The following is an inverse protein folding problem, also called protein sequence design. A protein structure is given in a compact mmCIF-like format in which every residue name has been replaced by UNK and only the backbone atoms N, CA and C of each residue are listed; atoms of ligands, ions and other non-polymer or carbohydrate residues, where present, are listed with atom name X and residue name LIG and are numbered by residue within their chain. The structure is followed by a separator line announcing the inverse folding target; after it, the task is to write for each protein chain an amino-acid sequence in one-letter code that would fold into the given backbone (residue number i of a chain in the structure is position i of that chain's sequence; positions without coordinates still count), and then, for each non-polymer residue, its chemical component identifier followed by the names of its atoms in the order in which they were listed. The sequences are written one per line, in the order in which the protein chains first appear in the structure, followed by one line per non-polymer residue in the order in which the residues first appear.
data_IF_417676995709
#
_entry.id   IF_417676995709
#
_cell.length_a   1.000
_cell.length_b   1.000
_cell.length_c   1.000
_cell.angle_alpha   90.00
_cell.angle_beta   90.00
_cell.angle_gamma   90.00
#
_symmetry.space_group_name_H-M   'P 1'
#
loop_
_entity.id
_entity.type
_entity.pdbx_description
1 polymer ?
#
# COMPACT_ATOMS: atom_id res chain seq x y z
N UNK A 1 18.88 76.69 62.63
CA UNK A 1 18.60 77.46 61.33
C UNK A 1 18.25 76.74 60.60
N UNK A 2 17.17 76.21 59.76
CA UNK A 2 16.93 75.66 58.29
C UNK A 2 17.79 75.76 57.48
N UNK A 3 18.14 74.85 56.44
CA UNK A 3 17.40 73.71 55.75
C UNK A 3 18.33 73.02 54.47
N UNK A 4 17.92 71.67 54.85
CA UNK A 4 18.22 70.57 53.38
C UNK A 4 18.44 70.73 51.79
N UNK A 5 19.44 69.98 51.39
CA UNK A 5 18.91 68.86 50.69
C UNK A 5 19.95 67.97 49.96
N UNK A 6 19.77 66.50 49.39
CA UNK A 6 20.44 65.67 49.45
C UNK A 6 20.54 65.30 48.06
N UNK A 7 21.37 65.08 47.51
CA UNK A 7 21.27 63.86 46.62
C UNK A 7 22.53 63.55 45.75
N UNK A 8 22.96 62.22 45.41
CA UNK A 8 23.87 61.54 45.28
C UNK A 8 23.50 60.87 43.60
N UNK A 9 24.26 60.28 42.95
CA UNK A 9 25.31 59.38 42.26
C UNK A 9 26.26 59.49 41.14
N UNK A 10 27.19 58.86 41.46
CA UNK A 10 28.12 58.87 40.30
C UNK A 10 27.62 57.79 39.29
N UNK A 11 27.92 57.75 37.93
CA UNK A 11 28.18 57.20 36.65
C UNK A 11 28.60 55.60 37.37
N UNK A 12 28.58 54.91 35.74
CA UNK A 12 28.58 55.23 34.20
C UNK A 12 28.04 54.41 33.33
N UNK A 13 26.76 54.20 32.34
CA UNK A 13 27.84 53.94 30.97
C UNK A 13 28.63 52.85 30.94
N UNK A 14 27.87 51.39 30.14
CA UNK A 14 28.16 50.23 29.31
C UNK A 14 27.43 49.05 30.07
N UNK A 15 26.15 49.34 29.27
CA UNK A 15 25.60 47.88 29.56
C UNK A 15 24.14 47.74 28.62
N UNK A 16 24.27 47.97 27.83
CA UNK A 16 22.53 48.52 27.07
C UNK A 16 22.84 47.75 25.46
N UNK A 17 23.86 47.49 24.96
CA UNK A 17 23.95 47.05 23.36
C UNK A 17 23.63 45.38 23.41
N UNK A 18 23.83 44.60 24.62
CA UNK A 18 24.21 42.82 24.39
C UNK A 18 22.94 42.40 24.63
N UNK A 19 21.46 43.10 25.17
CA UNK A 19 20.40 41.93 25.43
C UNK A 19 19.59 42.33 24.14
N UNK A 20 19.94 42.94 22.94
CA UNK A 20 19.01 42.79 21.99
C UNK A 20 20.03 42.21 20.90
N UNK A 21 21.09 41.56 20.63
CA UNK A 21 21.40 40.77 20.02
C UNK A 21 21.30 39.10 20.53
N UNK A 22 20.63 39.27 22.18
CA UNK A 22 20.63 37.79 22.21
C UNK A 22 19.24 36.99 22.09
N UNK A 23 18.03 38.08 21.96
CA UNK A 23 17.04 37.32 21.35
C UNK A 23 16.64 37.14 20.36
N UNK A 24 17.44 37.14 18.72
CA UNK A 24 17.34 37.19 17.55
C UNK A 24 17.97 35.84 17.12
N UNK A 25 19.14 35.00 17.89
CA UNK A 25 19.53 34.05 17.79
C UNK A 25 18.78 32.50 17.69
N UNK A 26 18.10 32.24 18.86
CA UNK A 26 17.44 31.31 18.81
C UNK A 26 15.78 31.15 18.34
N UNK A 27 15.78 31.71 16.92
CA UNK A 27 14.65 31.04 15.99
C UNK A 27 15.32 29.75 15.53
N UNK A 28 15.48 28.67 16.50
CA UNK A 28 16.19 27.55 15.57
C UNK A 28 14.54 27.21 14.71
N UNK A 29 15.04 26.85 13.33
CA UNK A 29 14.07 26.77 12.67
C UNK A 29 13.92 25.39 12.68
N UNK A 30 13.29 24.84 13.14
CA UNK A 30 12.83 23.25 13.43
C UNK A 30 12.60 22.22 11.88
N UNK A 31 13.83 21.83 11.57
CA UNK A 31 13.71 21.11 10.10
C UNK A 31 13.70 19.44 10.44
N UNK A 32 12.50 19.34 10.49
CA UNK A 32 12.27 17.88 10.83
C UNK A 32 11.56 16.76 9.89
N UNK A 33 12.16 15.97 9.23
CA UNK A 33 11.09 14.57 8.73
C UNK A 33 9.89 14.06 9.59
N UNK A 34 9.07 14.25 8.76
CA UNK A 34 7.78 13.07 9.50
C UNK A 34 7.05 12.04 9.02
N UNK A 35 7.42 11.10 9.46
CA UNK A 35 6.74 9.95 8.93
C UNK A 35 5.09 10.24 8.73
N UNK A 36 4.26 9.74 7.57
CA UNK A 36 3.05 10.14 7.88
C UNK A 36 2.06 9.45 9.24
N UNK A 37 0.74 10.25 9.05
CA UNK A 37 0.00 10.10 10.08
C UNK A 37 1.01 10.65 11.84
N UNK A 38 2.41 11.44 11.67
CA UNK A 38 2.88 11.37 12.73
C UNK A 38 3.42 10.24 13.34
N UNK A 39 3.58 8.98 12.32
CA UNK A 39 4.43 7.55 13.29
C UNK A 39 5.44 7.88 13.90
N UNK A 40 6.07 7.23 14.51
CA UNK A 40 7.42 6.86 14.73
C UNK A 40 8.54 6.54 13.97
N UNK A 41 9.25 7.31 13.69
CA UNK A 41 10.36 7.20 12.82
C UNK A 41 11.59 6.19 13.70
N UNK A 42 12.21 5.25 12.83
CA UNK A 42 13.41 4.46 13.52
C UNK A 42 14.68 5.09 12.69
N UNK A 43 15.54 6.05 13.44
CA UNK A 43 16.78 5.89 12.74
C UNK A 43 16.71 7.25 11.67
N UNK A 44 16.97 8.66 11.48
CA UNK A 44 16.70 9.53 10.45
C UNK A 44 17.83 9.16 9.12
N UNK A 45 17.99 7.58 8.97
CA UNK A 45 18.58 7.13 8.17
C UNK A 45 17.70 6.68 6.50
N UNK A 46 17.80 7.54 5.63
CA UNK A 46 16.75 7.02 4.65
C UNK A 46 17.14 5.59 4.43
N UNK A 47 15.73 4.96 3.87
CA UNK A 47 15.18 3.69 3.76
C UNK A 47 15.33 4.25 1.86
N UNK A 48 15.45 2.36 1.35
CA UNK A 48 14.97 2.51 -0.30
C UNK A 48 14.06 1.52 -0.91
N UNK A 49 12.38 2.43 -0.94
CA UNK A 49 11.41 1.31 -0.63
C UNK A 49 11.46 0.08 -1.41
N UNK A 50 12.42 -0.11 -2.57
CA UNK A 50 13.12 -1.39 -3.41
C UNK A 50 14.27 -2.03 -2.86
N UNK A 51 14.57 -1.51 -1.94
CA UNK A 51 15.36 -2.59 -1.68
C UNK A 51 15.05 -3.68 -0.12
N UNK A 52 15.24 -4.97 -0.07
CA UNK A 52 14.50 -6.08 1.18
C UNK A 52 15.33 -5.54 2.07
N UNK A 53 14.23 -5.70 3.22
CA UNK A 53 14.67 -5.79 4.90
C UNK A 53 15.60 -4.35 5.86
N UNK A 54 15.20 -3.49 4.99
CA UNK A 54 15.92 -2.19 6.04
C UNK A 54 15.70 -1.69 6.74
N UNK A 55 14.21 -1.33 6.73
CA UNK A 55 13.72 -1.39 8.63
C UNK A 55 13.01 -2.74 9.04
N UNK A 56 13.30 -2.65 10.21
CA UNK A 56 13.36 -3.69 11.68
C UNK A 56 11.64 -4.10 11.04
N UNK A 57 11.76 -5.14 12.14
CA UNK A 57 10.11 -5.66 12.41
C UNK A 57 9.43 -4.50 12.63
N UNK A 58 7.84 -4.89 11.98
CA UNK A 58 6.79 -3.60 12.61
C UNK A 58 7.10 -2.01 12.01
N UNK A 59 8.28 -2.00 11.38
CA UNK A 59 8.45 -0.61 10.11
C UNK A 59 8.39 -0.67 9.05
N UNK A 60 8.38 -0.02 8.18
CA UNK A 60 8.05 0.28 6.87
C UNK A 60 8.71 1.30 6.48
N UNK A 61 9.41 0.86 5.01
CA UNK A 61 9.98 2.32 4.20
C UNK A 61 8.87 3.24 3.44
N UNK A 62 8.40 4.04 4.84
CA UNK A 62 7.45 5.13 4.13
C UNK A 62 7.94 6.71 3.79
N UNK A 63 7.19 6.99 2.99
CA UNK A 63 7.36 8.70 2.46
C UNK A 63 7.02 9.53 3.41
N UNK A 64 8.58 10.03 3.95
CA UNK A 64 8.48 11.10 5.11
C UNK A 64 8.78 12.57 4.69
N UNK A 65 8.13 13.45 5.44
CA UNK A 65 8.15 14.85 4.65
C UNK A 65 8.96 15.90 5.35
N UNK A 66 9.27 16.47 4.74
CA UNK A 66 10.56 17.63 5.83
C UNK A 66 9.20 18.61 6.26
N UNK A 67 8.96 18.87 7.67
CA UNK A 67 8.69 20.15 8.37
C UNK A 67 9.52 20.91 8.11
N UNK A 68 9.26 22.59 8.12
CA UNK A 68 10.05 23.46 8.51
C UNK A 68 8.94 24.55 9.24
N UNK A 69 9.67 24.10 10.79
CA UNK A 69 8.78 25.62 11.29
C UNK A 69 7.17 24.86 11.24
N UNK A 70 6.90 23.74 11.57
CA UNK A 70 6.01 23.55 11.64
C UNK A 70 4.99 23.39 10.47
N UNK A 71 5.77 23.85 9.30
CA UNK A 71 4.73 23.80 7.72
C UNK A 71 5.61 22.40 7.03
N UNK A 72 4.71 21.09 6.34
CA UNK A 72 5.29 20.28 5.78
C UNK A 72 5.29 21.23 4.28
N UNK A 73 6.22 20.66 3.85
CA UNK A 73 7.07 21.17 2.65
C UNK A 73 6.61 19.68 1.50
N UNK A 74 6.87 20.07 -0.06
CA UNK A 74 7.24 19.05 -0.91
C UNK A 74 8.43 17.77 -0.96
N UNK A 75 9.27 18.31 0.08
CA UNK A 75 10.68 17.61 0.17
C UNK A 75 10.46 16.19 0.92
N UNK A 76 10.47 14.93 0.20
CA UNK A 76 10.30 13.82 0.15
C UNK A 76 11.64 12.84 0.36
N UNK A 77 11.53 12.40 1.54
CA UNK A 77 12.46 11.35 1.88
C UNK A 77 11.76 9.81 2.39
N UNK A 78 12.45 8.80 1.78
CA UNK A 78 12.03 7.42 3.02
C UNK A 78 12.90 7.35 4.38
N UNK A 79 12.12 7.01 4.75
CA UNK A 79 11.97 6.62 6.60
C UNK A 79 11.47 5.58 6.88
N UNK A 80 12.35 4.45 7.56
CA UNK A 80 11.78 3.43 8.92
C UNK A 80 11.08 3.82 9.75
N UNK A 81 9.24 3.80 8.81
CA UNK A 81 8.38 4.61 10.16
C UNK A 81 7.44 3.76 10.40
N UNK A 82 7.16 3.63 12.07
CA UNK A 82 6.19 2.83 12.68
C UNK A 82 5.08 1.96 11.66
N UNK A 83 4.51 1.18 11.25
CA UNK A 83 3.85 0.17 10.59
C UNK A 83 2.61 -0.35 11.30
N UNK A 84 2.69 -0.59 12.46
CA UNK A 84 1.87 -1.46 13.37
C UNK A 84 0.48 -1.31 12.99
N UNK A 85 -0.36 -0.49 13.04
CA UNK A 85 -1.09 0.53 12.83
C UNK A 85 -1.66 0.97 11.13
N UNK A 86 -1.18 0.39 10.52
CA UNK A 86 -1.35 0.80 9.11
C UNK A 86 -2.48 0.25 8.83
N UNK A 87 -3.43 1.15 8.00
CA UNK A 87 -4.62 0.67 6.95
C UNK A 87 -3.85 0.12 5.88
N UNK A 88 -5.08 -0.73 5.09
CA UNK A 88 -4.99 -1.18 3.70
C UNK A 88 -4.34 0.30 2.92
N UNK A 89 -5.12 1.22 3.17
CA UNK A 89 -5.24 2.04 2.19
C UNK A 89 -3.94 3.29 2.24
N UNK A 90 -3.46 3.06 3.60
CA UNK A 90 -2.23 3.71 3.76
C UNK A 90 -1.00 3.22 3.13
N UNK A 91 -1.06 1.44 2.77
CA UNK A 91 0.12 0.99 2.47
C UNK A 91 -0.50 0.84 0.77
N UNK A 92 -1.69 1.25 0.13
CA UNK A 92 -1.82 1.35 -1.20
C UNK A 92 -1.40 2.75 -1.79
N UNK A 93 -1.39 3.94 -0.58
CA UNK A 93 -0.80 5.12 -0.40
C UNK A 93 0.76 4.90 -0.74
N UNK A 94 1.74 4.43 -0.05
CA UNK A 94 2.90 4.50 0.36
C UNK A 94 3.23 3.29 -0.88
N UNK A 95 2.92 2.18 -1.63
CA UNK A 95 3.20 1.71 -2.60
C UNK A 95 2.56 2.32 -3.63
N UNK A 96 1.92 3.32 -3.89
CA UNK A 96 1.85 4.39 -5.33
C UNK A 96 0.47 3.25 -5.89
N UNK A 97 0.39 2.85 -5.54
CA UNK A 97 -1.30 1.85 -5.90
C UNK A 97 -2.17 3.07 -6.39
N UNK A 98 -2.44 3.17 -5.51
CA UNK A 98 -3.49 4.83 -5.09
C UNK A 98 -3.10 6.09 -4.95
N UNK A 99 -3.45 6.56 -5.54
CA UNK A 99 -5.21 6.91 -6.47
C UNK A 99 -4.52 6.70 -7.73
N UNK A 100 -3.59 6.54 -8.34
CA UNK A 100 -2.91 7.06 -9.25
C UNK A 100 -3.43 5.51 -9.97
N UNK A 101 -3.48 4.34 -10.05
CA UNK A 101 -3.79 3.18 -10.70
C UNK A 101 -5.10 3.03 -10.20
N UNK A 102 -5.49 2.83 -9.01
CA UNK A 102 -6.80 2.54 -8.13
C UNK A 102 -7.25 4.08 -7.32
N UNK A 103 -8.02 4.13 -8.09
CA UNK A 103 -9.00 5.60 -7.87
C UNK A 103 -9.33 5.64 -6.15
N UNK A 104 -9.73 4.48 -5.98
CA UNK A 104 -10.43 4.21 -4.82
C UNK A 104 -9.78 3.26 -4.08
N UNK A 105 -9.31 3.85 -2.66
CA UNK A 105 -8.87 2.62 -1.57
C UNK A 105 -9.57 1.47 -0.92
N UNK A 106 -8.51 0.25 -0.93
CA UNK A 106 -9.73 -0.90 -0.67
C UNK A 106 -10.52 -0.56 1.17
N UNK A 107 -11.40 -1.38 1.01
CA UNK A 107 -12.32 -1.17 2.44
C UNK A 107 -11.66 -1.46 3.51
N UNK A 108 -11.09 -2.87 3.04
CA UNK A 108 -10.48 -3.38 4.28
C UNK A 108 -9.23 -4.47 4.06
N UNK A 109 -8.32 -4.77 4.79
CA UNK A 109 -7.41 -5.82 4.53
C UNK A 109 -8.10 -7.30 4.40
N UNK A 110 -7.39 -8.27 3.67
CA UNK A 110 -7.16 -9.41 3.53
C UNK A 110 -6.48 -10.43 4.89
N UNK A 111 -6.89 -11.45 5.80
CA UNK A 111 -6.28 -11.68 6.42
C UNK A 111 -5.01 -12.66 6.03
N UNK A 112 -5.42 -13.51 5.14
CA UNK A 112 -4.28 -14.70 4.15
C UNK A 112 -4.91 -14.34 3.12
N UNK A 113 -4.13 -14.70 2.16
CA UNK A 113 -5.13 -15.50 0.52
C UNK A 113 -3.96 -16.69 0.37
N UNK A 114 -4.68 -18.01 0.29
CA UNK A 114 -4.28 -19.40 0.19
C UNK A 114 -3.60 -19.79 -1.45
N UNK A 115 -2.83 -19.55 -2.03
CA UNK A 115 -2.73 -19.89 -3.46
C UNK A 115 -2.16 -21.44 -3.83
N UNK A 116 -3.10 -21.75 -4.83
CA UNK A 116 -3.15 -22.87 -5.47
C UNK A 116 -2.07 -23.76 -5.83
N UNK A 117 -1.68 -25.06 -5.81
CA UNK A 117 -1.04 -25.68 -6.28
C UNK A 117 -1.36 -26.66 -7.73
N UNK A 118 -0.43 -27.14 -8.26
CA UNK A 118 -0.47 -28.10 -9.72
C UNK A 118 -0.61 -29.20 -9.04
N UNK A 119 -0.81 -30.03 -7.50
CA UNK A 119 -0.59 -31.03 -7.45
C UNK A 119 -1.44 -31.24 -5.79
N UNK A 120 -1.64 -32.32 -5.21
CA UNK A 120 -2.71 -32.34 -3.62
C UNK A 120 -1.35 -32.85 -3.07
N UNK A 121 -0.38 -32.98 -3.44
CA UNK A 121 0.68 -33.51 -2.52
C UNK A 121 1.59 -32.59 -1.96
N UNK A 122 1.96 -31.51 -2.39
CA UNK A 122 2.91 -30.40 -1.52
C UNK A 122 1.50 -29.69 -0.87
N UNK A 123 2.35 -29.14 -0.08
CA UNK A 123 1.56 -27.29 0.80
C UNK A 123 1.49 -27.14 -0.27
N UNK A 124 -0.24 -25.89 0.17
CA UNK A 124 -0.37 -24.83 -0.58
C UNK A 124 0.61 -23.15 0.14
N UNK A 125 0.87 -22.42 -0.87
CA UNK A 125 1.48 -21.28 0.32
C UNK A 125 0.50 -19.74 0.71
N UNK A 126 0.57 -20.00 2.23
CA UNK A 126 -0.62 -18.70 2.44
C UNK A 126 0.16 -17.83 2.79
N UNK A 127 -0.38 -16.58 2.16
CA UNK A 127 0.63 -15.40 2.45
C UNK A 127 -0.34 -13.97 2.95
N UNK A 128 0.28 -13.48 3.79
CA UNK A 128 -0.61 -12.53 4.60
C UNK A 128 0.41 -11.16 4.16
N UNK A 129 -0.49 -10.12 4.66
CA UNK A 129 0.07 -8.49 4.32
C UNK A 129 1.81 -8.33 4.44
N UNK A 130 1.91 -8.01 3.09
CA UNK A 130 3.67 -8.15 3.40
C UNK A 130 4.50 -9.20 3.27
N UNK A 131 4.29 -10.33 3.29
CA UNK A 131 4.80 -11.61 3.58
C UNK A 131 5.62 -11.70 2.21
N UNK A 132 7.34 -12.52 2.24
CA UNK A 132 7.92 -12.90 1.10
C UNK A 132 7.48 -14.19 1.17
N UNK A 133 7.19 -14.83 0.04
CA UNK A 133 7.05 -15.82 -0.72
C UNK A 133 8.23 -16.31 -1.08
N UNK A 134 8.85 -17.46 -0.26
CA UNK A 134 10.04 -18.00 -1.05
C UNK A 134 9.59 -19.33 -2.17
N UNK A 135 10.03 -18.91 -3.09
CA UNK A 135 9.71 -20.16 -4.21
C UNK A 135 10.46 -21.91 -3.76
N UNK A 136 11.57 -21.64 -3.66
CA UNK A 136 12.36 -22.67 -3.30
C UNK A 136 11.46 -23.60 -2.14
N UNK A 137 10.67 -22.86 -1.12
CA UNK A 137 9.65 -23.50 -0.48
C UNK A 137 8.31 -23.97 -0.57
N UNK A 138 7.97 -23.66 -1.75
CA UNK A 138 6.94 -24.00 -2.77
C UNK A 138 7.16 -23.93 -4.06
N UNK A 139 7.60 -24.97 -4.88
CA UNK A 139 8.37 -25.39 -5.98
C UNK A 139 6.84 -25.69 -7.54
N UNK A 140 5.55 -25.96 -6.53
CA UNK A 140 4.73 -26.27 -7.47
C UNK A 140 3.02 -25.13 -7.12
N UNK A 141 3.58 -23.83 -6.69
CA UNK A 141 2.34 -22.88 -6.77
C UNK A 141 1.59 -22.98 -8.26
N UNK A 142 0.67 -22.13 -8.08
CA UNK A 142 0.23 -21.83 -9.27
C UNK A 142 -0.09 -20.22 -9.66
N UNK A 143 0.69 -19.49 -10.04
CA UNK A 143 1.11 -17.92 -9.83
C UNK A 143 -0.54 -17.32 -10.06
N UNK A 144 -0.49 -16.65 -8.84
CA UNK A 144 -1.88 -15.90 -8.46
C UNK A 144 -3.37 -16.24 -8.88
N UNK A 145 -3.35 -17.76 -9.02
CA UNK A 145 -4.83 -18.56 -8.89
C UNK A 145 -4.46 -18.87 -7.11
N UNK A 146 -5.68 -18.50 -6.94
CA UNK A 146 -6.18 -18.26 -5.15
C UNK A 146 -7.05 -19.52 -5.49
N UNK A 147 -6.65 -20.23 -3.87
CA UNK A 147 -7.58 -21.42 -3.96
C UNK A 147 -8.24 -20.74 -2.39
N UNK A 148 -7.97 -20.03 -1.29
CA UNK A 148 -8.74 -19.30 -1.03
C UNK A 148 -8.52 -18.33 -0.08
N UNK A 149 -9.52 -17.58 0.71
CA UNK A 149 -8.50 -16.28 1.07
C UNK A 149 -9.88 -15.80 2.52
N UNK A 150 -8.92 -15.13 3.26
CA UNK A 150 -10.06 -14.57 4.38
C UNK A 150 -10.03 -13.37 4.60
N UNK A 151 -11.05 -12.54 4.74
CA UNK A 151 -11.68 -11.62 5.35
C UNK A 151 -10.79 -11.29 6.69
N UNK A 152 -10.43 -10.02 7.15
CA UNK A 152 -9.45 -9.96 8.44
C UNK A 152 -10.71 -9.07 9.25
N UNK A 153 -11.54 -7.88 8.30
CA UNK A 153 -12.68 -7.50 9.82
C UNK A 153 -13.70 -7.25 8.92
N UNK A 154 -14.33 -7.22 7.74
CA UNK A 154 -15.16 -6.57 7.23
C UNK A 154 -15.66 -7.78 6.21
N UNK A 155 -16.52 -8.74 6.28
CA UNK A 155 -16.99 -9.66 5.57
C UNK A 155 -17.92 -9.15 4.94
N UNK A 156 -17.89 -9.44 3.46
CA UNK A 156 -19.07 -9.06 2.48
C UNK A 156 -20.44 -9.70 2.85
N UNK A 157 -21.47 -9.04 2.77
CA UNK A 157 -22.84 -9.67 2.63
C UNK A 157 -22.83 -11.00 1.78
N UNK A 158 -23.89 -11.56 2.33
CA UNK A 158 -24.26 -12.55 1.21
C UNK A 158 -25.44 -11.90 0.33
N UNK A 159 -25.40 -12.63 -0.66
CA UNK A 159 -26.12 -12.30 -1.97
C UNK A 159 -24.47 -11.90 -3.34
N UNK A 160 -24.97 -11.47 -4.15
CA UNK A 160 -24.02 -11.12 -5.74
C UNK A 160 -22.89 -11.89 -5.43
N UNK A 161 -21.77 -11.47 -6.22
CA UNK A 161 -20.87 -11.86 -6.77
C UNK A 161 -19.49 -11.31 -5.99
N UNK A 162 -18.39 -11.94 -5.93
CA UNK A 162 -16.52 -11.95 -5.80
C UNK A 162 -15.85 -11.83 -6.87
N UNK A 163 -15.12 -10.66 -6.62
CA UNK A 163 -14.34 -10.78 -7.94
C UNK A 163 -12.91 -10.31 -7.06
N UNK A 164 -11.69 -11.29 -7.94
CA UNK A 164 -11.25 -11.51 -7.16
C UNK A 164 -9.58 -10.92 -8.80
N UNK A 165 -9.10 -9.79 -8.66
CA UNK A 165 -8.18 -9.14 -9.08
C UNK A 165 -6.44 -9.69 -8.30
N UNK A 166 -5.71 -10.43 -9.24
CA UNK A 166 -4.43 -10.45 -8.89
C UNK A 166 -3.16 -9.93 -10.07
N UNK A 167 -2.80 -9.04 -9.57
CA UNK A 167 -1.36 -8.44 -10.59
C UNK A 167 -0.36 -8.99 -9.94
N UNK A 168 0.42 -8.63 -10.86
CA UNK A 168 2.19 -8.87 -10.62
C UNK A 168 2.42 -7.61 -11.48
N UNK A 169 3.92 -6.75 -10.44
CA UNK A 169 4.59 -5.67 -10.72
C UNK A 169 4.12 -4.69 -11.71
N UNK A 170 2.19 -4.18 -10.81
CA UNK A 170 1.59 -3.41 -11.31
C UNK A 170 2.09 -1.84 -11.75
N UNK A 171 3.43 -1.67 -11.27
CA UNK A 171 4.12 -0.65 -11.30
C UNK A 171 5.15 -0.54 -12.30
N UNK A 172 5.87 -1.80 -12.81
CA UNK A 172 6.83 -2.21 -13.58
C UNK A 172 6.36 -2.41 -14.96
N UNK A 173 6.77 -2.70 -16.24
CA UNK A 173 6.37 -3.33 -17.80
C UNK A 173 7.25 -4.68 -17.64
N UNK A 174 7.14 -5.84 -18.69
CA UNK A 174 5.79 -6.06 -18.49
C UNK A 174 5.20 -6.47 -16.47
N UNK A 175 3.48 -5.73 -16.86
CA UNK A 175 2.66 -6.50 -15.54
C UNK A 175 1.65 -7.84 -15.86
N UNK A 176 1.61 -8.64 -15.00
CA UNK A 176 0.32 -9.82 -15.42
C UNK A 176 -0.58 -9.45 -14.34
N UNK A 177 -1.78 -9.59 -14.89
CA UNK A 177 -3.43 -9.50 -14.31
C UNK A 177 -4.06 -10.97 -14.45
N UNK A 178 -4.41 -11.30 -13.39
CA UNK A 178 -5.38 -12.72 -13.44
C UNK A 178 -6.35 -12.53 -12.47
N UNK A 179 -7.61 -12.92 -12.98
CA UNK A 179 -9.01 -12.46 -12.25
C UNK A 179 -9.84 -14.01 -12.58
N UNK A 180 -10.50 -14.08 -10.93
CA UNK A 180 -10.85 -15.07 -10.48
C UNK A 180 -12.47 -14.21 -10.34
N UNK A 181 -13.17 -14.47 -10.63
CA UNK A 181 -14.83 -13.98 -11.04
C UNK A 181 -16.08 -14.32 -11.22
N UNK A 182 -17.24 -13.66 -10.84
CA UNK A 182 -18.34 -14.39 -10.61
C UNK A 182 -18.26 -15.31 -9.14
N UNK A 183 -17.36 -15.60 -8.65
CA UNK A 183 -17.56 -16.21 -7.07
C UNK A 183 -19.05 -15.85 -6.44
N UNK A 184 -20.02 -16.48 -5.99
CA UNK A 184 -21.21 -15.91 -5.10
C UNK A 184 -20.53 -16.06 -3.82
N UNK A 185 -20.99 -14.91 -3.21
CA UNK A 185 -21.17 -14.25 -1.96
C UNK A 185 -21.77 -15.04 -1.28
N UNK A 186 -21.30 -15.53 0.21
CA UNK A 186 -21.91 -16.63 1.17
C UNK A 186 -21.86 -15.66 2.32
N UNK A 187 -21.28 -14.30 2.76
CA UNK A 187 -21.31 -13.97 4.32
C UNK A 187 -20.01 -14.99 4.73
N UNK A 188 -19.29 -15.27 4.50
CA UNK A 188 -18.34 -15.99 5.02
C UNK A 188 -16.80 -15.16 5.43
N UNK A 189 -16.47 -15.08 6.06
CA UNK A 189 -15.31 -14.62 6.27
C UNK A 189 -14.53 -15.13 5.60
N UNK A 190 -14.13 -16.78 5.46
CA UNK A 190 -13.54 -17.30 4.81
C UNK A 190 -14.07 -17.72 3.04
N UNK A 191 -13.40 -17.60 2.53
CA UNK A 191 -14.15 -17.84 0.77
C UNK A 191 -13.11 -19.25 0.55
N UNK A 192 -13.64 -20.62 0.24
CA UNK A 192 -12.73 -21.45 -0.35
C UNK A 192 -13.02 -21.49 -1.94
N UNK A 193 -12.50 -21.27 -2.72
CA UNK A 193 -12.29 -21.32 -3.98
C UNK A 193 -12.87 -22.61 -4.89
N UNK A 194 -12.10 -23.56 -4.52
CA UNK A 194 -12.41 -24.79 -4.52
C UNK A 194 -13.35 -25.51 -4.53
N UNK A 195 -14.44 -24.70 -3.75
CA UNK A 195 -16.45 -25.48 -3.37
C UNK A 195 -16.47 -24.91 -4.28
N UNK A 196 -16.49 -23.44 -5.32
CA UNK A 196 -17.25 -23.73 -6.24
C UNK A 196 -17.03 -24.53 -7.42
N UNK A 197 -17.81 -25.18 -7.82
CA UNK A 197 -18.33 -26.55 -8.57
C UNK A 197 -19.09 -25.44 -9.41
N UNK A 198 -19.31 -24.37 -9.78
CA UNK A 198 -21.05 -23.77 -10.25
C UNK A 198 -19.88 -23.31 -11.64
N UNK A 199 -21.10 -23.75 -12.52
CA UNK A 199 -20.51 -23.02 -14.02
C UNK A 199 -20.67 -21.53 -14.25
N UNK A 200 -20.27 -21.26 -13.53
CA UNK A 200 -20.05 -19.33 -13.56
C UNK A 200 -19.28 -19.09 -12.97
N UNK A 201 -18.03 -19.43 -12.62
CA UNK A 201 -17.16 -19.25 -11.93
C UNK A 201 -16.38 -19.61 -13.34
N UNK A 202 -15.56 -18.46 -13.19
CA UNK A 202 -14.42 -17.88 -14.51
C UNK A 202 -12.78 -17.45 -13.88
N UNK A 203 -11.85 -18.16 -14.71
CA UNK A 203 -10.79 -17.76 -14.52
C UNK A 203 -9.99 -16.83 -15.96
N UNK A 204 -9.17 -15.90 -15.84
CA UNK A 204 -8.51 -15.10 -16.47
C UNK A 204 -7.37 -14.93 -16.41
N UNK A 205 -5.78 -15.28 -17.12
CA UNK A 205 -5.03 -14.33 -16.58
C UNK A 205 -4.35 -14.01 -18.30
N UNK A 206 -3.52 -12.71 -17.94
CA UNK A 206 -3.16 -11.99 -19.23
C UNK A 206 -1.81 -10.92 -19.03
N UNK A 207 -1.11 -11.17 -19.83
CA UNK A 207 0.44 -10.63 -19.11
C UNK A 207 0.51 -9.58 -20.49
N UNK A 208 0.69 -8.23 -20.00
CA UNK A 208 1.03 -7.16 -20.81
C UNK A 208 2.10 -6.94 -21.63
N UNK A 209 2.26 -6.23 -22.73
CA UNK A 209 3.65 -6.55 -23.60
C UNK A 209 4.61 -5.88 -22.97
N UNK A 210 5.71 -6.01 -23.37
CA UNK A 210 7.05 -5.32 -22.52
C UNK A 210 8.43 -6.79 -22.38
N UNK A 211 9.04 -5.77 -22.62
CA UNK A 211 10.30 -7.09 -22.16
C UNK A 211 10.13 -7.18 -20.84
N UNK A 212 10.66 -7.94 -19.99
CA UNK A 212 11.43 -8.30 -18.88
C UNK A 212 12.27 -7.07 -18.40
N UNK A 213 12.23 -6.24 -17.63
CA UNK A 213 13.71 -5.93 -17.57
C UNK A 213 14.97 -6.45 -16.99
N UNK A 214 15.95 -6.61 -17.49
CA UNK A 214 17.00 -6.65 -16.54
C UNK A 214 16.97 -6.08 -15.29
N UNK A 215 16.31 -7.00 -14.14
CA UNK A 215 16.23 -7.05 -12.58
C UNK A 215 17.90 -7.03 -12.26
N UNK A 216 18.30 -6.26 -11.18
CA UNK A 216 19.58 -6.51 -10.24
C UNK A 216 19.14 -7.49 -8.83
N UNK A 217 17.83 -7.20 -8.45
CA UNK A 217 16.99 -7.86 -7.38
C UNK A 217 15.76 -8.34 -8.66
N UNK A 218 15.32 -9.95 -7.96
CA UNK A 218 14.68 -10.68 -8.46
C UNK A 218 12.94 -10.61 -7.91
N UNK A 219 13.03 -9.37 -7.07
CA UNK A 219 11.47 -9.31 -6.11
C UNK A 219 10.56 -8.94 -7.32
N UNK A 220 9.57 -9.92 -7.29
CA UNK A 220 8.47 -9.64 -7.88
C UNK A 220 7.09 -8.95 -6.78
N UNK A 221 6.38 -7.64 -7.12
CA UNK A 221 4.90 -7.29 -6.16
C UNK A 221 3.81 -8.12 -6.68
N UNK A 222 2.92 -8.72 -5.28
CA UNK A 222 1.79 -9.02 -5.97
C UNK A 222 0.56 -8.51 -5.04
N UNK A 223 0.37 -7.91 -5.75
CA UNK A 223 -1.67 -7.23 -5.17
C UNK A 223 -2.91 -7.74 -5.41
N UNK A 224 -3.12 -8.34 -4.43
CA UNK A 224 -4.15 -8.69 -4.25
C UNK A 224 -5.64 -8.21 -4.03
N UNK A 225 -6.77 -8.12 -5.02
CA UNK A 225 -7.84 -7.16 -5.29
C UNK A 225 -9.59 -7.73 -4.93
N UNK A 226 -10.23 -7.90 -3.91
CA UNK A 226 -11.43 -8.38 -3.79
C UNK A 226 -12.66 -7.06 -4.55
N UNK A 227 -13.36 -7.30 -5.45
CA UNK A 227 -14.56 -6.73 -5.52
C UNK A 227 -15.85 -7.45 -4.96
N UNK A 228 -16.70 -6.48 -5.12
CA UNK A 228 -18.07 -7.36 -4.65
C UNK A 228 -19.01 -6.38 -6.05
N UNK A 229 -20.01 -7.17 -6.36
CA UNK A 229 -20.95 -6.47 -7.79
C UNK A 229 -22.56 -7.36 -7.34
N UNK A 230 -23.53 -6.94 -7.25
CA UNK A 230 -24.82 -7.28 -7.28
C UNK A 230 -25.32 -8.48 -8.31
N UNK A 231 -24.79 -8.22 -9.86
CA UNK A 231 -24.79 -8.54 -10.65
C UNK A 231 -23.62 -9.44 -11.57
N UNK A 232 -23.54 -10.93 -12.33
CA UNK A 232 -22.46 -11.48 -12.47
C UNK A 232 -21.68 -10.20 -13.27
N UNK A 233 -20.16 -10.61 -13.36
CA UNK A 233 -19.65 -9.28 -14.55
C UNK A 233 -19.83 -10.49 -15.72
N UNK A 234 -19.67 -11.53 -16.02
CA UNK A 234 -20.29 -12.05 -17.32
C UNK A 234 -21.53 -12.17 -17.98
N UNK A 235 -22.45 -11.23 -17.00
CA UNK A 235 -23.38 -11.18 -17.33
C UNK A 235 -24.18 -9.67 -18.35
N UNK A 236 -22.80 -8.62 -17.71
CA UNK A 236 -22.86 -7.06 -18.32
C UNK A 236 -22.00 -7.01 -18.95
N UNK A 237 -20.81 -7.63 -19.34
CA UNK A 237 -19.73 -7.40 -20.10
C UNK A 237 -18.59 -8.67 -20.70
N UNK A 238 -17.99 -8.17 -21.65
CA UNK A 238 -16.96 -9.30 -21.69
C UNK A 238 -15.65 -9.15 -21.29
N UNK A 239 -15.21 -9.12 -19.74
CA UNK A 239 -14.19 -9.45 -19.13
C UNK A 239 -13.10 -9.67 -19.68
N UNK A 240 -12.73 -10.56 -20.48
CA UNK A 240 -11.87 -10.91 -21.45
C UNK A 240 -11.15 -10.10 -22.20
N UNK A 241 -11.91 -9.59 -23.07
CA UNK A 241 -12.22 -8.38 -23.93
C UNK A 241 -11.33 -7.16 -23.31
N UNK A 242 -12.17 -6.59 -22.41
CA UNK A 242 -11.48 -5.51 -21.86
C UNK A 242 -9.98 -6.08 -21.47
N UNK A 243 -9.66 -6.94 -20.55
CA UNK A 243 -8.45 -6.60 -20.31
C UNK A 243 -7.76 -6.93 -21.23
N UNK A 244 -7.72 -7.56 -22.10
CA UNK A 244 -6.54 -8.09 -22.69
C UNK A 244 -6.81 -6.00 -23.96
N UNK A 245 -7.63 -5.55 -23.61
CA UNK A 245 -7.70 -4.39 -24.56
C UNK A 245 -6.80 -3.07 -23.73
N UNK A 246 -7.04 -3.09 -22.35
CA UNK A 246 -6.67 -2.06 -21.37
C UNK A 246 -5.67 -2.62 -20.56
N UNK A 247 -4.95 -3.94 -20.25
CA UNK A 247 -3.91 -4.08 -19.39
C UNK A 247 -2.22 -3.16 -19.85
N UNK A 248 -2.36 -2.39 -20.66
CA UNK A 248 -1.57 -1.73 -20.91
C UNK A 248 -1.56 -0.61 -20.18
N UNK A 249 -2.56 0.11 -19.77
CA UNK A 249 -3.34 1.38 -19.48
C UNK A 249 -3.92 0.92 -18.34
N UNK A 250 -3.61 0.15 -17.07
CA UNK A 250 -4.49 0.01 -15.71
C UNK A 250 -4.85 0.58 -15.18
N UNK A 251 -4.77 2.16 -15.23
CA UNK A 251 -5.42 3.73 -14.63
C UNK A 251 -6.66 3.19 -15.58
N UNK A 252 -6.71 3.67 -16.76
CA UNK A 252 -7.72 3.60 -17.64
C UNK A 252 -8.79 2.37 -17.31
N UNK A 253 -8.44 0.28 -17.43
CA UNK A 253 -8.67 -0.42 -17.17
C UNK A 253 -9.97 -0.15 -15.75
N UNK A 254 -9.46 0.19 -14.95
CA UNK A 254 -9.47 0.34 -13.56
C UNK A 254 -11.11 1.24 -13.94
N UNK A 255 -10.40 2.21 -14.49
CA UNK A 255 -11.78 3.73 -13.89
C UNK A 255 -12.50 3.94 -15.36
N UNK A 256 -12.21 3.38 -16.47
CA UNK A 256 -13.01 4.08 -17.53
C UNK A 256 -13.38 2.29 -18.33
N UNK A 257 -12.37 1.55 -18.21
CA UNK A 257 -13.45 0.49 -18.66
C UNK A 257 -14.72 -0.55 -18.19
N UNK A 258 -15.53 -1.18 -19.13
CA UNK A 258 -16.60 -1.50 -18.35
C UNK A 258 -16.53 -2.35 -17.91
N UNK A 259 -15.50 -3.23 -17.39
CA UNK A 259 -15.25 -4.40 -15.94
C UNK A 259 -14.76 -3.31 -15.09
N UNK A 260 -14.01 -2.68 -14.99
CA UNK A 260 -13.55 -1.26 -14.47
C UNK A 260 -14.66 -0.63 -13.73
N UNK A 261 -15.56 -0.22 -14.45
CA UNK A 261 -16.31 0.98 -13.82
C UNK A 261 -17.73 -0.48 -13.02
N UNK A 262 -17.66 -1.69 -13.54
CA UNK A 262 -18.80 -2.60 -13.07
C UNK A 262 -17.79 -2.66 -11.52
N UNK A 263 -16.63 -3.03 -11.58
CA UNK A 263 -16.30 -3.39 -10.28
C UNK A 263 -16.64 -2.23 -9.04
N UNK A 264 -16.30 -1.59 -9.47
CA UNK A 264 -16.77 -0.34 -8.14
C UNK A 264 -15.58 0.07 -7.12
N UNK A 265 -16.39 -0.13 -5.95
CA UNK A 265 -15.07 0.21 -5.21
C UNK A 265 -14.29 -1.14 -4.39
N UNK A 266 -13.18 -1.34 -4.76
CA UNK A 266 -12.63 -2.62 -3.27
C UNK A 266 -12.78 -2.81 -2.28
N UNK A 267 -13.47 -4.11 -1.89
CA UNK A 267 -13.70 -4.29 -0.96
C UNK A 267 -12.59 -4.85 0.27
N UNK A 268 -11.97 -5.65 0.02
CA UNK A 268 -10.77 -6.18 0.42
C UNK A 268 -9.15 -6.39 -0.93
N UNK A 269 -8.14 -5.66 -0.03
CA UNK A 269 -6.71 -6.17 -0.70
C UNK A 269 -5.98 -6.83 0.17
N UNK A 270 -5.04 -7.21 -0.05
CA UNK A 270 -3.66 -7.65 0.78
C UNK A 270 -2.62 -7.74 -0.61
N UNK A 271 -1.37 -7.33 -0.09
CA UNK A 271 -0.16 -7.34 -1.05
C UNK A 271 1.01 -8.27 -0.68
N UNK A 272 1.76 -9.22 -0.97
CA UNK A 272 2.86 -9.95 -0.57
C UNK A 272 3.97 -9.33 -1.88
N UNK A 273 5.74 -10.03 -1.12
CA UNK A 273 6.17 -10.42 -2.19
C UNK A 273 6.51 -12.03 -3.12
N UNK A 274 7.15 -12.47 -4.40
CA UNK A 274 7.87 -13.49 -4.21
C UNK A 274 9.35 -12.58 -4.32
N UNK A 275 10.24 -14.04 -3.98
CA UNK A 275 11.84 -13.99 -3.64
C UNK A 275 11.84 -14.95 -4.26
N UNK A 276 12.83 -15.03 -4.60
CA UNK A 276 14.52 -16.18 -4.93
C UNK A 276 14.56 -16.56 -3.52
#
# INVERSE_FOLDING_TARGET
MKRAQKFSRHLPFTAYLSTLIYTIITNVFSQEYICPDNAMHLDLKPCNPNDRNQCPKNFACRRSRLSRSGTITDEIIHLCCDANNMTIGSWFEELELSPQIFPQFPSSTLEYVNISNYDAEHPTPVVHLGDELQVLTYPNYVTANMKAFKFQSITPASGGFLHIISLIDVTKRPLALFIQYDLPSTDSATVNIGNFTNSTYRFFGHISNGTIPSQDTYRHQYVVIVYKTEIPLSNQMNVTADITRFIDQMPYFISNSATGRALGKPVAALFFYNGD
#
